data_IF_559837284323
#
_entry.id   IF_559837284323
#
_cell.length_a   1.000
_cell.length_b   1.000
_cell.length_c   1.000
_cell.angle_alpha   90.00
_cell.angle_beta   90.00
_cell.angle_gamma   90.00
#
_symmetry.space_group_name_H-M   'P 1'
#
loop_
_entity.id
_entity.type
_entity.pdbx_description
1 polymer ?
#
# COMPACT_ATOMS: atom_id res chain seq x y z
N UNK A 1 3.26 6.12 -37.30
CA UNK A 1 3.24 6.53 -38.77
C UNK A 1 3.26 8.01 -39.31
N UNK A 2 4.52 8.78 -38.59
CA UNK A 2 4.83 10.43 -39.30
C UNK A 2 5.98 10.66 -39.90
N UNK A 3 7.06 9.34 -39.87
CA UNK A 3 8.42 9.52 -39.72
C UNK A 3 9.05 9.28 -41.12
N UNK A 4 9.50 10.29 -41.42
CA UNK A 4 10.23 9.97 -43.03
C UNK A 4 11.76 9.75 -42.73
N UNK A 5 12.19 9.14 -43.97
CA UNK A 5 13.71 8.15 -44.29
C UNK A 5 14.61 9.12 -43.89
N UNK A 6 14.58 10.86 -44.57
CA UNK A 6 15.90 11.68 -44.88
C UNK A 6 15.17 12.94 -44.44
N UNK A 7 15.77 14.25 -44.15
CA UNK A 7 15.26 15.32 -43.84
C UNK A 7 14.58 16.11 -45.11
N UNK A 8 15.17 15.78 -46.35
CA UNK A 8 14.16 16.17 -47.57
C UNK A 8 13.05 16.10 -47.75
N UNK A 9 12.88 14.24 -47.67
CA UNK A 9 11.27 13.90 -47.64
C UNK A 9 10.69 14.44 -46.22
N UNK A 10 11.57 14.52 -45.01
CA UNK A 10 10.41 15.22 -43.89
C UNK A 10 10.15 16.69 -43.96
N UNK A 11 10.66 17.58 -45.08
CA UNK A 11 10.13 18.79 -45.33
C UNK A 11 9.01 18.94 -46.70
N UNK A 12 9.34 17.94 -47.73
CA UNK A 12 8.43 17.64 -48.88
C UNK A 12 7.06 17.29 -47.91
N UNK A 13 6.71 16.67 -46.56
CA UNK A 13 5.96 16.05 -45.82
C UNK A 13 5.02 17.35 -45.04
N UNK A 14 5.85 18.25 -44.56
CA UNK A 14 5.53 19.56 -43.76
C UNK A 14 4.87 20.70 -44.80
N UNK A 15 5.52 20.70 -46.28
CA UNK A 15 4.47 21.24 -46.84
C UNK A 15 3.62 20.62 -47.40
N UNK A 16 3.80 19.39 -47.53
CA UNK A 16 2.35 18.79 -48.31
C UNK A 16 0.85 19.18 -46.87
N UNK A 17 0.95 19.47 -45.67
CA UNK A 17 0.20 19.86 -45.35
C UNK A 17 0.13 19.53 -43.58
N UNK A 18 -0.57 20.19 -42.50
CA UNK A 18 -0.45 19.69 -41.63
C UNK A 18 -0.39 18.36 -40.96
N UNK A 19 0.61 17.86 -39.94
CA UNK A 19 0.54 16.71 -39.21
C UNK A 19 -0.46 16.52 -38.39
N UNK A 20 -1.19 15.07 -38.81
CA UNK A 20 -2.03 15.46 -37.60
C UNK A 20 -1.50 15.71 -36.16
N UNK A 21 -2.76 16.09 -35.30
CA UNK A 21 -2.49 16.03 -33.98
C UNK A 21 -2.41 15.37 -33.26
N UNK A 22 -1.16 14.91 -32.26
CA UNK A 22 -0.32 14.26 -31.65
C UNK A 22 -1.80 13.85 -30.94
N UNK A 23 -1.95 12.54 -30.33
CA UNK A 23 -2.91 11.84 -29.16
C UNK A 23 -2.87 12.93 -27.72
N UNK A 24 -3.07 13.22 -26.94
CA UNK A 24 -2.91 13.46 -25.78
C UNK A 24 -1.72 12.18 -25.09
N UNK A 25 -0.79 12.96 -24.80
CA UNK A 25 -0.32 11.48 -23.99
C UNK A 25 -1.00 11.07 -22.93
N UNK A 26 -1.07 9.61 -23.36
CA UNK A 26 -1.65 8.33 -22.31
C UNK A 26 -0.79 7.88 -21.07
N UNK A 27 -1.14 8.44 -20.12
CA UNK A 27 -0.19 7.76 -18.92
C UNK A 27 -0.91 6.40 -18.71
N UNK A 28 0.56 5.53 -17.96
CA UNK A 28 -0.58 3.89 -17.71
C UNK A 28 -1.58 4.06 -16.09
N UNK A 29 -1.43 5.39 -15.53
CA UNK A 29 -2.13 5.92 -14.45
C UNK A 29 -3.45 6.49 -15.01
N UNK A 30 -3.71 6.22 -16.05
CA UNK A 30 -4.89 7.27 -16.79
C UNK A 30 -6.03 5.55 -17.11
N UNK A 31 -4.96 4.42 -16.98
CA UNK A 31 -6.02 2.84 -17.07
C UNK A 31 -6.09 2.60 -15.72
N UNK A 32 -5.36 2.88 -14.88
CA UNK A 32 -5.75 3.07 -13.13
C UNK A 32 -6.86 3.52 -12.36
N UNK A 33 -7.75 3.43 -12.84
CA UNK A 33 -9.32 4.49 -12.10
C UNK A 33 -8.58 4.65 -10.66
N UNK A 34 -8.90 3.55 -10.01
CA UNK A 34 -8.46 3.17 -8.61
C UNK A 34 -7.37 3.98 -7.91
N UNK A 35 -6.48 4.55 -9.05
CA UNK A 35 -5.38 5.43 -8.24
C UNK A 35 -5.96 6.93 -8.19
N UNK A 36 -7.01 7.69 -9.11
CA UNK A 36 -7.48 8.77 -9.07
C UNK A 36 -7.98 9.23 -7.23
N UNK A 37 -8.26 8.44 -6.74
CA UNK A 37 -8.85 8.41 -5.32
C UNK A 37 -7.60 9.49 -4.30
N UNK A 38 -6.34 9.09 -4.72
CA UNK A 38 -5.13 9.41 -4.24
C UNK A 38 -4.83 8.57 -2.66
N UNK A 39 -5.70 8.02 -2.65
CA UNK A 39 -5.11 7.08 -1.16
C UNK A 39 -3.77 6.31 -1.15
N UNK A 40 -3.89 5.91 -2.42
CA UNK A 40 -2.15 5.17 -2.68
C UNK A 40 -1.19 6.48 -2.22
N UNK A 41 -1.52 7.53 -2.72
CA UNK A 41 -0.49 8.28 -2.66
C UNK A 41 -0.01 9.22 -1.60
N UNK A 42 -1.29 9.32 -0.51
CA UNK A 42 -1.28 10.15 0.36
C UNK A 42 -0.76 8.82 1.67
N UNK A 43 -1.04 7.48 1.83
CA UNK A 43 -1.08 6.38 2.64
C UNK A 43 0.95 6.20 2.14
N UNK A 44 1.69 6.25 0.93
CA UNK A 44 2.60 5.80 1.10
C UNK A 44 3.35 7.02 1.03
N UNK A 45 2.93 8.50 1.50
CA UNK A 45 3.91 9.51 2.10
C UNK A 45 3.90 9.68 3.13
N UNK A 46 2.93 8.97 4.02
CA UNK A 46 2.07 8.93 5.68
C UNK A 46 3.11 7.59 5.91
N UNK A 47 3.62 6.64 4.84
CA UNK A 47 4.37 5.33 5.57
C UNK A 47 5.08 5.76 6.72
N UNK A 48 5.77 6.31 7.24
CA UNK A 48 7.01 6.30 8.36
C UNK A 48 6.48 7.01 9.64
N UNK A 49 5.33 7.66 9.52
CA UNK A 49 4.44 8.89 10.15
C UNK A 49 3.33 7.32 10.65
N UNK A 50 2.55 6.82 9.76
CA UNK A 50 1.76 5.68 10.08
C UNK A 50 2.58 4.36 11.15
N UNK A 51 3.55 3.97 10.78
CA UNK A 51 4.30 2.96 11.62
C UNK A 51 4.76 3.25 13.31
N UNK A 52 5.52 4.93 12.67
CA UNK A 52 5.53 5.44 14.49
C UNK A 52 4.26 5.63 15.50
N UNK A 53 3.11 6.47 14.54
CA UNK A 53 1.61 6.42 15.57
C UNK A 53 1.31 5.39 15.82
N UNK A 54 1.35 4.28 15.29
CA UNK A 54 0.89 2.90 15.54
C UNK A 54 2.00 2.15 16.89
N UNK A 55 2.92 2.25 16.17
CA UNK A 55 4.08 1.83 17.79
C UNK A 55 3.49 2.62 19.13
N UNK A 56 3.16 3.84 18.83
CA UNK A 56 3.14 5.06 19.87
C UNK A 56 1.42 4.59 20.53
N UNK A 57 0.45 4.39 19.87
CA UNK A 57 -0.70 3.35 19.95
C UNK A 57 -0.57 2.07 20.62
N UNK A 58 0.38 1.45 20.12
CA UNK A 58 0.23 -0.12 20.51
C UNK A 58 0.69 -0.41 22.06
N UNK A 59 2.56 0.91 22.50
CA UNK A 59 3.07 1.03 23.81
C UNK A 59 1.39 1.41 24.54
N UNK A 60 0.60 2.09 24.33
CA UNK A 60 -0.43 2.57 25.42
C UNK A 60 -1.65 1.84 25.52
N UNK A 61 -2.00 0.73 24.34
CA UNK A 61 -3.26 0.27 24.65
C UNK A 61 -2.70 -1.54 24.25
N UNK A 62 -1.73 -1.56 24.16
CA UNK A 62 -1.47 -3.49 24.28
C UNK A 62 -0.68 -3.55 25.79
N UNK A 63 -1.02 -3.89 26.72
CA UNK A 63 -0.68 -4.08 27.57
C UNK A 63 0.86 -4.74 27.75
N UNK A 64 0.66 -6.13 26.45
CA UNK A 64 2.23 -7.19 26.86
C UNK A 64 3.33 -6.08 26.16
N UNK A 65 3.46 -5.00 25.07
CA UNK A 65 4.07 -4.14 24.52
C UNK A 65 5.03 -3.33 26.02
N UNK A 66 4.70 -3.71 27.09
CA UNK A 66 5.22 -2.42 28.09
C UNK A 66 6.73 -3.61 28.26
N UNK A 67 6.65 -4.91 28.32
CA UNK A 67 7.81 -5.91 28.88
C UNK A 67 8.53 -6.20 27.63
N UNK A 68 8.57 -5.43 26.63
CA UNK A 68 8.91 -5.68 25.35
C UNK A 68 10.81 -5.04 25.55
N UNK A 69 11.68 -5.60 25.56
CA UNK A 69 13.20 -5.16 25.14
C UNK A 69 13.00 -4.48 23.88
N UNK A 70 14.10 -3.23 23.57
CA UNK A 70 14.62 -2.40 22.22
C UNK A 70 14.37 -3.90 20.72
N UNK A 71 14.84 -4.93 21.19
CA UNK A 71 15.57 -5.75 19.55
C UNK A 71 13.76 -5.63 19.25
N UNK A 72 12.94 -6.80 20.51
CA UNK A 72 11.63 -6.82 20.27
C UNK A 72 10.84 -4.98 19.86
N UNK A 73 10.77 -4.62 20.42
CA UNK A 73 10.81 -3.09 19.63
C UNK A 73 10.65 -2.78 18.71
N UNK A 74 11.94 -3.06 18.03
CA UNK A 74 12.62 -2.68 16.76
C UNK A 74 11.72 -3.87 15.82
N UNK A 75 11.82 -5.33 15.87
CA UNK A 75 11.08 -5.85 14.92
C UNK A 75 10.09 -5.93 15.42
N UNK A 76 8.87 -5.26 16.20
CA UNK A 76 7.35 -4.92 15.69
C UNK A 76 7.39 -3.13 15.04
N UNK A 77 7.96 -2.68 15.07
CA UNK A 77 8.25 -1.82 14.15
C UNK A 77 8.76 -2.12 12.46
N UNK A 78 9.82 -3.23 12.04
CA UNK A 78 9.52 -4.01 11.11
C UNK A 78 8.87 -4.44 10.37
N UNK A 79 7.82 -5.24 11.66
CA UNK A 79 6.70 -6.01 11.24
C UNK A 79 5.58 -4.87 10.83
N UNK A 80 5.67 -3.86 11.58
CA UNK A 80 4.83 -2.69 11.19
C UNK A 80 4.76 -1.74 9.98
N UNK A 81 6.31 -1.97 9.63
CA UNK A 81 6.29 -1.14 8.41
C UNK A 81 6.21 -2.07 6.87
N UNK A 82 6.60 -3.43 7.14
CA UNK A 82 5.81 -4.72 5.93
C UNK A 82 4.46 -4.46 5.91
N UNK A 83 3.70 -4.45 6.75
CA UNK A 83 1.85 -4.15 6.85
C UNK A 83 1.32 -2.81 6.20
N UNK A 84 2.36 -1.87 6.33
CA UNK A 84 1.97 -0.67 5.32
C UNK A 84 2.05 -0.88 4.40
N UNK A 85 3.83 -1.56 3.86
CA UNK A 85 3.92 -1.93 2.67
C UNK A 85 3.15 -2.39 1.59
N UNK A 86 2.61 -3.86 2.61
CA UNK A 86 2.26 -4.32 1.97
C UNK A 86 0.41 -3.90 1.81
N UNK A 87 -0.51 -3.07 2.74
CA UNK A 87 -1.20 -1.77 2.30
C UNK A 87 -1.01 -1.19 1.01
N UNK A 88 0.25 -0.24 0.93
CA UNK A 88 0.37 0.39 0.10
C UNK A 88 0.14 -0.27 -1.67
N UNK A 89 0.80 -1.60 -1.80
CA UNK A 89 0.58 -2.31 -2.79
C UNK A 89 -0.45 -2.89 -2.89
N UNK A 90 -1.08 -3.38 -2.11
CA UNK A 90 -2.77 -3.40 -1.99
C UNK A 90 -3.62 -2.43 -2.76
N UNK A 91 -2.99 -1.10 -2.67
CA UNK A 91 -4.05 -0.20 -3.06
C UNK A 91 -3.79 0.07 -4.74
N UNK A 92 -2.26 0.05 -4.71
CA UNK A 92 -1.65 0.85 -5.95
C UNK A 92 -2.05 -0.89 -7.11
N UNK A 93 -2.50 -2.08 -6.33
CA UNK A 93 -3.00 -3.32 -7.81
C UNK A 93 -4.58 -3.09 -7.28
N UNK A 94 -4.88 -2.69 -6.43
CA UNK A 94 -6.50 -2.82 -6.17
C UNK A 94 -6.92 -4.78 -5.84
N UNK A 95 -6.13 -4.76 -4.93
CA UNK A 95 -5.94 -6.31 -4.81
C UNK A 95 -6.12 -6.59 -3.14
N UNK A 96 -7.04 -7.21 -1.92
CA UNK A 96 -7.11 -7.50 -1.09
C UNK A 96 -6.09 -8.29 -0.47
N UNK A 97 -6.29 -9.15 -1.98
CA UNK A 97 -5.36 -10.48 -1.54
C UNK A 97 -4.37 -10.69 -1.22
N UNK A 98 -3.14 -9.43 -1.30
CA UNK A 98 -2.07 -8.64 -1.82
C UNK A 98 -1.72 -8.73 0.12
N UNK A 99 -2.80 -8.11 0.76
CA UNK A 99 -2.42 -7.50 2.43
C UNK A 99 -3.17 -8.65 2.86
N UNK A 100 -4.16 -9.58 2.79
CA UNK A 100 -4.55 -10.58 3.55
C UNK A 100 -3.31 -11.92 3.55
N UNK A 101 -3.24 -12.42 2.19
CA UNK A 101 -1.98 -13.46 2.05
C UNK A 101 -1.27 -12.92 3.10
N UNK A 102 -0.49 -11.51 3.17
CA UNK A 102 0.29 -10.96 4.44
C UNK A 102 0.47 -11.58 5.38
N UNK A 103 -0.80 -11.18 5.64
CA UNK A 103 -1.35 -10.85 7.08
C UNK A 103 -1.46 -12.23 8.01
N UNK A 104 -2.24 -13.13 6.96
CA UNK A 104 -2.45 -15.09 7.23
C UNK A 104 -1.00 -15.28 7.21
N UNK A 105 -0.06 -15.24 5.90
CA UNK A 105 1.09 -15.88 6.30
C UNK A 105 2.03 -15.28 7.60
N UNK A 106 1.81 -13.84 7.89
CA UNK A 106 2.91 -13.68 8.91
C UNK A 106 2.17 -14.19 10.21
N UNK A 107 0.71 -14.61 10.26
CA UNK A 107 0.41 -14.93 11.52
C UNK A 107 0.62 -16.41 11.56
N UNK A 108 0.81 -16.94 11.05
CA UNK A 108 1.39 -18.55 10.80
C UNK A 108 3.03 -18.21 11.37
N UNK A 109 3.78 -17.26 10.68
CA UNK A 109 5.26 -17.18 11.12
C UNK A 109 5.03 -16.92 12.77
N UNK A 110 4.30 -15.55 12.88
CA UNK A 110 4.56 -15.16 14.69
C UNK A 110 3.83 -16.60 16.03
N UNK A 111 3.09 -17.49 14.99
CA UNK A 111 2.29 -18.55 15.66
C UNK A 111 3.85 -19.65 15.82
N UNK A 112 4.41 -19.77 15.02
CA UNK A 112 5.95 -20.61 15.04
C UNK A 112 6.88 -20.17 15.92
N UNK A 113 6.46 -18.91 15.99
CA UNK A 113 7.56 -18.25 16.89
C UNK A 113 7.21 -18.14 18.94
N UNK A 114 6.27 -18.48 18.82
CA UNK A 114 5.44 -18.13 19.77
C UNK A 114 4.95 -17.41 20.11
N UNK A 115 4.52 -15.96 19.22
CA UNK A 115 3.80 -14.80 19.28
C UNK A 115 2.66 -15.53 18.91
N UNK A 116 0.87 -14.83 19.50
CA UNK A 116 -0.18 -15.45 19.31
C UNK A 116 -0.64 -14.31 18.56
N UNK A 117 -0.97 -14.72 17.41
CA UNK A 117 -1.74 -14.33 15.76
C UNK A 117 -2.87 -13.03 16.75
N UNK A 118 -3.68 -12.79 17.47
CA UNK A 118 -3.84 -11.66 18.09
C UNK A 118 -3.53 -10.72 18.25
N UNK A 119 -1.95 -10.87 18.76
CA UNK A 119 -1.07 -9.06 18.44
C UNK A 119 -1.13 -8.43 17.37
N UNK A 120 -1.54 -8.89 15.86
CA UNK A 120 -2.10 -8.52 14.80
C UNK A 120 -3.57 -7.33 15.12
N UNK A 121 -4.74 -7.82 15.14
CA UNK A 121 -5.52 -6.90 15.17
C UNK A 121 -5.79 -5.66 15.39
N UNK A 122 -4.82 -5.62 16.94
CA UNK A 122 -4.54 -4.39 17.49
C UNK A 122 -3.57 -3.42 17.19
N UNK A 123 -3.02 -3.78 16.11
CA UNK A 123 -1.85 -3.44 15.34
C UNK A 123 -2.87 -2.59 14.21
N UNK A 124 -3.53 -3.41 13.38
CA UNK A 124 -4.88 -3.30 12.36
C UNK A 124 -5.42 -1.71 12.73
N UNK A 125 -5.81 -1.75 13.96
CA UNK A 125 -6.95 -1.06 14.87
C UNK A 125 -6.26 0.22 14.60
N UNK A 126 -4.88 0.26 15.60
CA UNK A 126 -4.31 1.12 15.56
C UNK A 126 -3.48 2.32 14.00
N UNK A 127 -3.61 1.58 13.23
CA UNK A 127 -3.40 1.95 11.75
C UNK A 127 -4.69 2.48 11.54
N UNK A 128 -5.57 2.02 11.48
CA UNK A 128 -7.48 2.47 11.01
C UNK A 128 -7.35 3.90 11.52
N UNK A 129 -7.48 3.84 12.77
CA UNK A 129 -7.52 5.16 13.81
C UNK A 129 -6.65 6.21 12.99
N UNK A 130 -5.52 6.02 12.33
CA UNK A 130 -4.63 7.20 11.49
C UNK A 130 -5.12 7.23 10.32
N UNK A 131 -6.04 6.71 9.83
CA UNK A 131 -6.76 6.23 7.89
C UNK A 131 -7.93 6.56 8.11
N UNK A 132 -8.57 7.20 8.81
CA UNK A 132 -10.23 7.58 8.98
C UNK A 132 -11.27 7.97 7.98
N UNK A 133 -10.13 8.69 7.20
CA UNK A 133 -10.91 9.50 6.08
C UNK A 133 -10.63 8.97 4.65
N UNK A 134 -9.71 7.23 4.68
CA UNK A 134 -9.77 6.91 3.51
C UNK A 134 -10.36 5.46 3.26
N UNK A 135 -11.44 5.61 2.65
CA UNK A 135 -12.28 4.30 2.59
C UNK A 135 -11.71 3.35 2.02
N UNK A 136 -11.36 3.35 0.69
CA UNK A 136 -10.14 1.73 0.24
C UNK A 136 -9.97 0.99 1.17
N UNK A 137 -8.32 2.33 1.98
CA UNK A 137 -7.78 1.35 3.11
C UNK A 137 -8.37 0.88 4.46
N UNK A 138 -9.75 1.67 5.01
CA UNK A 138 -10.13 0.88 5.37
C UNK A 138 -10.97 -0.22 5.57
N UNK A 139 -11.62 -0.62 3.96
CA UNK A 139 -11.84 -1.43 3.50
C UNK A 139 -10.77 -2.91 3.78
N UNK A 140 -9.21 -2.33 3.21
CA UNK A 140 -8.60 -3.45 2.74
C UNK A 140 -7.85 -3.61 4.39
N UNK A 141 -8.01 -3.38 5.45
CA UNK A 141 -7.86 -3.32 6.92
C UNK A 141 -8.66 -3.82 7.35
N UNK A 142 -10.11 -3.84 6.64
CA UNK A 142 -11.26 -4.63 7.74
C UNK A 142 -11.42 -5.96 6.70
N UNK A 143 -10.53 -6.39 5.47
CA UNK A 143 -10.40 -7.28 4.64
C UNK A 143 -9.54 -8.30 5.73
N UNK A 144 -8.47 -7.58 6.19
CA UNK A 144 -7.27 -8.24 6.49
C UNK A 144 -7.72 -8.56 8.20
N UNK A 145 -8.02 -7.68 9.13
CA UNK A 145 -8.83 -8.66 9.97
C UNK A 145 -9.77 -9.99 9.68
N UNK A 146 -10.54 -9.83 8.71
CA UNK A 146 -11.52 -10.93 8.34
C UNK A 146 -10.67 -12.04 8.21
N UNK A 147 -9.82 -12.05 7.40
CA UNK A 147 -8.92 -13.14 7.04
C UNK A 147 -8.09 -13.55 8.23
N UNK A 148 -8.08 -12.83 9.18
CA UNK A 148 -6.99 -13.27 10.12
C UNK A 148 -7.86 -13.79 11.47
N UNK A 149 -9.67 -13.61 11.52
CA UNK A 149 -10.36 -14.31 12.06
C UNK A 149 -11.03 -15.50 11.38
N UNK A 150 -10.57 -16.33 10.42
CA UNK A 150 -10.53 -17.30 9.87
C UNK A 150 -9.97 -18.19 9.76
N UNK A 151 -8.65 -17.61 9.83
CA UNK A 151 -7.67 -18.57 9.87
C UNK A 151 -6.96 -19.41 11.40
N UNK A 152 -7.21 -18.88 12.48
CA UNK A 152 -7.23 -19.18 13.95
C UNK A 152 -8.47 -20.23 14.15
#
# INVERSE_FOLDING_TARGET
>A
DAWAPDARAAADRLEAGPLPTPRPPHQAVDDLPHLADQEYTMVTRAAHGLVRGTMERLEQRFPPMRDYDQDQRERTAEDLAHIVDFLTAALYVDDPGILTGFLTWTAEILAARGVPARSLPPALDALEEQLGDFPRTRSLLDAGRAALASAG
#
